data_IF_282857959843
#
_entry.id   IF_282857959843
#
_cell.length_a   1.000
_cell.length_b   1.000
_cell.length_c   1.000
_cell.angle_alpha   90.00
_cell.angle_beta   90.00
_cell.angle_gamma   90.00
#
_symmetry.space_group_name_H-M   'P 1'
#
loop_
_entity.id
_entity.type
_entity.pdbx_description
1 polymer ?
#
# COMPACT_ATOMS: atom_id res chain seq x y z
N UNK A 1 19.57 -3.51 -6.25
CA UNK A 1 18.26 -4.08 -6.99
C UNK A 1 17.20 -4.27 -5.78
N UNK A 2 17.51 -5.64 -5.09
CA UNK A 2 16.16 -5.83 -4.05
C UNK A 2 15.66 -4.21 -3.55
N UNK A 3 16.46 -3.65 -2.59
CA UNK A 3 16.01 -2.63 -2.27
C UNK A 3 15.01 -1.84 -2.38
N UNK A 4 15.24 -1.30 -3.81
CA UNK A 4 14.38 -0.67 -4.51
C UNK A 4 12.79 -1.33 -4.66
N UNK A 5 13.11 -2.82 -4.99
CA UNK A 5 11.74 -3.49 -5.46
C UNK A 5 11.08 -3.50 -4.22
N UNK A 6 11.53 -3.39 -2.72
CA UNK A 6 10.87 -4.09 -1.33
C UNK A 6 10.28 -2.25 -1.18
N UNK A 7 11.28 -1.49 -1.39
CA UNK A 7 11.06 -0.14 -0.70
C UNK A 7 9.85 0.30 -2.13
N UNK A 8 9.46 0.02 -2.92
CA UNK A 8 8.79 0.75 -3.86
C UNK A 8 7.11 0.46 -2.91
N UNK A 9 6.50 1.81 -2.98
CA UNK A 9 5.31 1.96 -2.07
C UNK A 9 3.88 1.23 -2.46
N UNK A 10 3.73 1.15 -4.59
CA UNK A 10 2.89 0.72 -5.18
C UNK A 10 3.42 -0.69 -5.21
N UNK A 11 4.25 -1.41 -5.46
CA UNK A 11 4.41 -2.98 -5.10
C UNK A 11 4.31 -3.25 -3.37
N UNK A 12 4.43 -2.33 -2.69
CA UNK A 12 3.63 -2.59 -1.07
C UNK A 12 2.21 -2.62 -0.65
N UNK A 13 1.67 -1.48 -2.08
CA UNK A 13 0.50 -1.46 -1.87
C UNK A 13 -0.41 -2.62 -2.68
N UNK A 14 0.00 -3.38 -3.70
CA UNK A 14 -0.26 -4.24 -4.36
C UNK A 14 0.10 -5.53 -3.89
N UNK A 15 1.00 -6.01 -3.14
CA UNK A 15 1.32 -7.37 -2.62
C UNK A 15 0.23 -6.99 -1.08
N UNK A 16 -0.18 -5.91 -0.62
CA UNK A 16 -1.25 -5.85 1.07
C UNK A 16 -2.47 -6.06 0.08
N UNK A 17 -2.84 -5.55 -1.08
CA UNK A 17 -4.22 -5.70 -1.71
C UNK A 17 -4.54 -6.93 -1.92
N UNK A 18 -3.04 -7.81 -2.64
CA UNK A 18 -3.79 -9.51 -2.75
C UNK A 18 -3.87 -10.39 -1.22
N UNK A 19 -2.50 -9.49 -0.30
CA UNK A 19 -2.75 -10.54 1.10
C UNK A 19 -4.82 -10.08 1.82
N UNK A 20 -5.21 -8.87 1.63
CA UNK A 20 -6.37 -8.27 2.00
C UNK A 20 -7.71 -9.00 1.49
N UNK A 21 -7.50 -9.40 0.29
CA UNK A 21 -8.60 -9.97 -0.52
C UNK A 21 -8.26 -11.93 -0.25
N UNK A 22 -6.92 -12.54 -0.16
CA UNK A 22 -6.85 -13.61 0.26
C UNK A 22 -7.53 -14.25 1.40
N UNK A 23 -6.93 -13.20 2.38
CA UNK A 23 -6.87 -13.73 3.69
C UNK A 23 -8.44 -13.09 4.20
N UNK A 24 -9.06 -11.78 3.48
CA UNK A 24 -10.44 -11.55 3.81
C UNK A 24 -11.22 -12.72 3.29
N UNK A 25 -10.95 -13.57 2.23
CA UNK A 25 -11.75 -14.63 1.84
C UNK A 25 -11.91 -15.94 2.69
N UNK A 26 -10.32 -16.29 2.77
CA UNK A 26 -11.00 -17.25 3.91
C UNK A 26 -10.88 -16.57 5.28
N UNK A 27 -10.74 -15.50 5.85
CA UNK A 27 -11.86 -15.30 7.18
C UNK A 27 -13.14 -14.92 6.98
N UNK A 28 -13.75 -14.73 5.84
CA UNK A 28 -15.32 -14.83 6.12
C UNK A 28 -15.63 -16.41 5.67
N UNK A 29 -14.89 -16.96 5.07
CA UNK A 29 -15.28 -18.83 4.65
C UNK A 29 -15.18 -19.58 6.28
N UNK A 30 -14.21 -19.31 7.00
CA UNK A 30 -13.65 -19.63 8.38
C UNK A 30 -14.97 -19.03 9.80
N UNK A 31 -15.74 -18.73 9.13
CA UNK A 31 -16.46 -17.48 10.06
C UNK A 31 -16.45 -18.95 11.65
N UNK A 32 -17.12 -19.94 10.94
CA UNK A 32 -17.91 -20.69 12.20
C UNK A 32 -16.83 -21.66 12.85
N UNK A 33 -15.64 -21.52 12.72
CA UNK A 33 -14.55 -21.83 13.52
C UNK A 33 -13.87 -20.47 13.71
N UNK A 34 -14.13 -19.66 15.38
CA UNK A 34 -13.61 -18.57 15.98
C UNK A 34 -12.25 -19.27 16.20
N UNK A 35 -11.32 -19.89 15.72
CA UNK A 35 -9.98 -19.81 16.16
C UNK A 35 -9.11 -18.26 15.20
N UNK A 36 -8.33 -17.47 16.48
CA UNK A 36 -7.59 -16.52 16.09
C UNK A 36 -6.46 -16.86 15.61
N UNK A 37 -6.89 -17.69 13.85
CA UNK A 37 -5.58 -18.10 13.45
C UNK A 37 -4.62 -17.00 12.23
N UNK A 38 -3.70 -17.76 11.68
CA UNK A 38 -2.78 -16.72 10.77
C UNK A 38 -3.36 -15.90 9.97
N UNK A 39 -4.93 -16.46 9.44
CA UNK A 39 -5.67 -15.63 8.25
C UNK A 39 -6.06 -14.48 8.79
N UNK A 40 -6.44 -13.76 10.55
CA UNK A 40 -6.85 -12.64 11.36
C UNK A 40 -5.58 -11.63 10.92
N UNK A 41 -4.36 -12.54 11.16
CA UNK A 41 -3.16 -11.70 11.33
C UNK A 41 -2.93 -10.85 10.19
N UNK A 42 -2.89 -12.01 9.20
CA UNK A 42 -2.61 -11.78 7.70
C UNK A 42 -3.38 -10.08 6.84
N UNK A 43 -4.79 -10.36 7.42
CA UNK A 43 -5.65 -9.77 7.28
C UNK A 43 -5.50 -8.26 7.74
N UNK A 44 -5.38 -8.26 9.64
CA UNK A 44 -5.00 -6.57 9.94
C UNK A 44 -3.57 -6.02 9.29
N UNK A 45 -2.77 -7.53 9.26
CA UNK A 45 -1.32 -7.04 8.77
C UNK A 45 -1.46 -6.18 7.27
N UNK A 46 -2.30 -6.35 6.38
CA UNK A 46 -2.35 -6.04 5.03
C UNK A 46 -3.65 -4.78 5.01
N UNK A 47 -4.03 -4.58 5.95
CA UNK A 47 -4.39 -3.26 6.16
C UNK A 47 -3.87 -2.47 6.85
N UNK A 48 -3.32 -2.58 7.36
CA UNK A 48 -2.14 -1.54 7.66
C UNK A 48 -0.82 -1.27 6.78
N UNK A 49 -0.20 -2.37 6.18
CA UNK A 49 0.06 -2.02 4.70
C UNK A 49 -0.23 -1.19 4.20
N UNK A 50 -1.34 -1.27 3.93
CA UNK A 50 -2.39 -0.18 2.79
C UNK A 50 -2.16 0.90 3.45
N UNK A 51 -2.73 0.91 4.49
CA UNK A 51 -3.02 2.69 5.71
C UNK A 51 -1.59 3.25 5.39
N UNK A 52 -0.45 2.25 5.09
CA UNK A 52 0.92 3.07 5.75
C UNK A 52 1.54 3.62 4.37
N UNK A 53 1.11 2.87 3.18
CA UNK A 53 1.34 2.65 1.71
C UNK A 53 0.90 4.04 0.71
N UNK A 54 -0.24 4.33 0.68
CA UNK A 54 -1.28 5.58 0.80
C UNK A 54 -0.41 7.14 1.18
N UNK A 55 0.17 7.33 2.52
CA UNK A 55 0.80 8.95 2.62
C UNK A 55 2.08 8.82 1.80
N UNK A 56 2.58 7.52 2.10
CA UNK A 56 4.03 7.43 0.93
C UNK A 56 3.88 7.87 -0.56
N UNK A 57 3.14 7.60 -1.31
CA UNK A 57 2.03 7.93 -2.67
C UNK A 57 1.91 9.32 -2.65
N UNK A 58 1.25 9.68 -1.78
CA UNK A 58 0.44 10.98 -2.05
C UNK A 58 1.76 12.29 -1.53
N UNK A 59 2.72 11.43 -0.87
CA UNK A 59 3.98 12.41 -0.40
C UNK A 59 4.41 12.84 -1.76
N UNK A 60 4.95 11.33 -2.05
CA UNK A 60 5.54 11.59 -3.62
C UNK A 60 4.79 11.97 -5.04
N UNK A 61 3.30 12.01 -4.77
CA UNK A 61 2.92 12.90 -6.06
C UNK A 61 2.86 14.82 -5.80
N UNK A 62 2.97 14.99 -4.52
CA UNK A 62 2.88 16.22 -4.23
C UNK A 62 4.28 16.98 -4.38
N UNK A 63 5.57 15.94 -3.86
CA UNK A 63 6.48 16.41 -4.50
C UNK A 63 7.16 16.51 -6.21
N UNK A 64 6.35 15.79 -6.95
CA UNK A 64 6.18 16.13 -8.36
C UNK A 64 5.44 17.30 -8.40
N UNK A 65 4.39 17.63 -8.44
CA UNK A 65 3.69 18.74 -8.30
C UNK A 65 4.62 19.99 -8.35
N UNK A 66 4.86 20.25 -6.96
CA UNK A 66 5.82 21.16 -6.90
C UNK A 66 6.74 21.52 -7.26
N UNK A 67 7.47 20.05 -8.24
CA UNK A 67 8.67 20.51 -9.03
C UNK A 67 8.32 20.95 -10.32
N UNK A 68 6.80 20.44 -10.77
CA UNK A 68 6.47 20.81 -11.61
C UNK A 68 5.96 22.44 -11.78
N UNK A 69 5.27 23.10 -10.70
CA UNK A 69 4.90 24.30 -10.63
C UNK A 69 6.12 25.23 -10.48
N UNK A 70 7.63 24.88 -9.83
CA UNK A 70 9.16 25.94 -9.70
C UNK A 70 9.66 25.81 -11.79
N UNK A 71 9.73 24.62 -12.10
CA UNK A 71 10.14 24.26 -13.33
C UNK A 71 9.11 25.55 -14.00
N UNK A 72 8.08 25.48 -13.81
CA UNK A 72 7.42 26.40 -15.00
C UNK A 72 6.97 28.01 -14.04
N UNK A 73 7.91 28.22 -12.99
CA UNK A 73 8.40 29.31 -12.68
C UNK A 73 9.27 30.06 -13.31
N UNK A 74 10.66 28.82 -13.73
CA UNK A 74 11.68 29.19 -13.97
C UNK A 74 11.93 29.08 -15.40
N UNK A 75 11.26 28.63 -16.45
CA UNK A 75 10.76 28.49 -17.85
C UNK A 75 9.52 28.59 -18.08
N UNK A 76 8.72 30.31 -17.83
CA UNK A 76 7.84 30.09 -18.65
C UNK A 76 7.64 30.22 -19.78
N UNK A 77 6.90 29.60 -20.81
CA UNK A 77 6.41 29.54 -22.12
C UNK A 77 6.50 30.72 -22.96
#
# INVERSE_FOLDING_TARGET
MLKKITSSPYLILLSAAILLVTSGYETIHSLDEFTLGTHHGILVFSIIQIIRAIPEIMHGLQEIEEADELMNKRMPN
#
